data_IF_920877135458
#
_entry.id   IF_920877135458
#
_cell.length_a   1.000
_cell.length_b   1.000
_cell.length_c   1.000
_cell.angle_alpha   90.00
_cell.angle_beta   90.00
_cell.angle_gamma   90.00
#
_symmetry.space_group_name_H-M   'P 1'
#
loop_
_entity.id
_entity.type
_entity.pdbx_description
1 polymer ?
#
# COMPACT_ATOMS: atom_id res chain seq x y z
N UNK A 1 -11.13 -3.64 5.72
CA UNK A 1 -12.60 -3.68 5.62
C UNK A 1 -12.81 -2.84 4.76
N UNK A 2 -14.42 -3.42 4.32
CA UNK A 2 -15.48 -2.99 3.80
C UNK A 2 -16.81 -2.64 4.12
N UNK A 3 -17.39 -1.68 3.86
CA UNK A 3 -18.27 -1.21 4.89
C UNK A 3 -19.52 -0.74 3.63
N UNK A 4 -20.54 -1.07 3.84
CA UNK A 4 -21.64 -1.16 3.08
C UNK A 4 -22.95 -1.41 3.47
N UNK A 5 -24.24 -1.14 2.74
CA UNK A 5 -24.15 -0.12 1.45
C UNK A 5 -23.63 1.38 2.32
N UNK A 6 -22.87 1.96 1.53
CA UNK A 6 -22.89 3.56 2.31
C UNK A 6 -23.72 4.85 1.50
N UNK A 7 -23.78 5.85 2.20
CA UNK A 7 -24.62 6.67 1.49
C UNK A 7 -23.79 7.01 0.27
N UNK A 8 -24.92 7.29 -1.03
CA UNK A 8 -24.64 7.20 -2.05
C UNK A 8 -23.59 8.73 -2.51
N UNK A 9 -23.52 9.48 -2.07
CA UNK A 9 -21.74 10.58 -2.15
C UNK A 9 -20.81 10.09 -1.62
N UNK A 10 -21.10 8.25 -0.89
CA UNK A 10 -19.77 8.23 -0.48
C UNK A 10 -19.02 6.88 -1.80
N UNK A 11 -19.66 7.19 -2.49
CA UNK A 11 -19.53 5.99 -3.92
C UNK A 11 -18.55 6.94 -5.12
N UNK A 12 -18.29 6.49 -6.02
CA UNK A 12 -17.29 7.09 -7.22
C UNK A 12 -18.21 7.77 -7.92
N UNK A 13 -19.90 6.95 -8.23
CA UNK A 13 -20.78 7.82 -9.04
C UNK A 13 -21.33 8.51 -8.54
N UNK A 14 -21.39 9.16 -6.94
CA UNK A 14 -21.54 10.23 -6.54
C UNK A 14 -20.22 11.56 -5.80
N UNK A 15 -19.20 11.07 -6.84
CA UNK A 15 -17.95 12.08 -6.74
C UNK A 15 -16.99 11.52 -5.77
N UNK A 16 -16.93 10.83 -5.31
CA UNK A 16 -16.33 10.47 -3.83
C UNK A 16 -14.80 10.21 -4.07
N UNK A 17 -13.63 11.23 -3.53
CA UNK A 17 -12.42 10.34 -4.50
C UNK A 17 -12.09 9.44 -3.38
N UNK A 18 -11.14 9.51 -3.84
CA UNK A 18 -10.43 8.13 -2.81
C UNK A 18 -9.46 9.31 -1.54
N UNK A 19 -9.45 8.82 -0.69
CA UNK A 19 -8.78 10.04 0.51
C UNK A 19 -8.27 9.43 1.38
N UNK A 20 -7.10 10.27 2.35
CA UNK A 20 -5.92 9.72 3.06
C UNK A 20 -5.98 10.60 4.34
N UNK A 21 -6.53 10.08 5.30
CA UNK A 21 -5.81 11.31 6.31
C UNK A 21 -4.80 10.89 7.42
N UNK A 22 -3.73 12.25 7.44
CA UNK A 22 -2.53 11.78 8.60
C UNK A 22 -3.29 12.11 10.11
N UNK A 23 -3.15 11.54 10.81
CA UNK A 23 -3.38 12.01 11.89
C UNK A 23 -3.04 11.10 12.93
N UNK A 24 -2.57 12.08 14.23
CA UNK A 24 -1.50 11.91 15.51
C UNK A 24 -2.50 9.93 15.35
N UNK A 25 -3.17 9.70 15.64
CA UNK A 25 -3.30 8.29 16.42
C UNK A 25 -3.31 7.37 14.97
N UNK A 26 -3.29 7.96 13.75
CA UNK A 26 -2.45 6.98 12.72
C UNK A 26 -2.76 7.35 11.35
N UNK A 27 -2.38 6.86 10.22
CA UNK A 27 -2.75 7.25 9.05
C UNK A 27 -3.65 6.16 8.25
N UNK A 28 -4.87 7.01 8.22
CA UNK A 28 -6.23 6.26 7.67
C UNK A 28 -6.62 6.57 5.91
N UNK A 29 -6.61 5.93 5.46
CA UNK A 29 -7.06 5.81 3.95
C UNK A 29 -8.45 4.75 3.62
N UNK A 30 -9.48 5.88 2.16
CA UNK A 30 -10.42 4.96 2.07
C UNK A 30 -10.57 5.09 0.49
N UNK A 31 -11.44 4.34 0.13
CA UNK A 31 -11.87 3.73 -1.42
C UNK A 31 -13.01 3.90 -1.84
N UNK A 32 -13.73 5.13 -2.23
CA UNK A 32 -15.17 5.06 -2.09
C UNK A 32 -15.83 3.45 -3.12
N UNK A 33 -17.30 3.52 -2.77
CA UNK A 33 -17.97 2.53 -3.20
C UNK A 33 -17.70 2.40 -4.90
N UNK A 34 -17.54 1.26 -5.26
CA UNK A 34 -17.65 0.92 -6.77
C UNK A 34 -18.50 -0.42 -7.00
N UNK A 35 -18.83 -0.49 -8.31
CA UNK A 35 -19.55 -1.49 -8.50
C UNK A 35 -19.96 -2.72 -8.18
N UNK A 36 -20.94 -2.39 -6.73
CA UNK A 36 -21.75 -3.01 -5.63
C UNK A 36 -20.48 -3.22 -4.36
N UNK A 37 -19.48 -3.15 -4.33
CA UNK A 37 -18.68 -3.25 -3.51
C UNK A 37 -18.92 -1.67 -2.13
N UNK A 38 -18.62 -2.04 -1.24
CA UNK A 38 -18.67 -1.09 -0.45
C UNK A 38 -17.59 -0.16 0.03
N UNK A 39 -17.98 0.52 0.89
CA UNK A 39 -16.52 1.62 0.91
C UNK A 39 -15.46 0.94 1.39
N UNK A 40 -14.47 0.78 0.80
CA UNK A 40 -12.88 0.27 1.66
C UNK A 40 -12.18 1.41 2.35
N UNK A 41 -11.73 1.16 3.70
CA UNK A 41 -11.40 1.65 4.53
C UNK A 41 -9.98 0.66 5.38
N UNK A 42 -8.77 1.29 5.60
CA UNK A 42 -8.31 0.66 6.29
C UNK A 42 -7.06 2.10 7.02
N UNK A 43 -6.29 1.34 7.70
CA UNK A 43 -5.32 2.24 8.66
C UNK A 43 -3.98 1.58 7.53
N UNK A 44 -3.29 2.56 7.20
CA UNK A 44 -1.94 2.50 6.09
C UNK A 44 -0.94 1.87 7.05
N UNK A 45 -0.35 2.56 8.30
CA UNK A 45 0.47 2.63 9.42
C UNK A 45 0.08 1.52 10.21
N UNK A 46 1.14 0.97 10.90
CA UNK A 46 0.38 -0.12 12.12
C UNK A 46 0.98 -1.34 11.58
N UNK A 47 0.47 -2.14 12.18
CA UNK A 47 0.29 -3.60 11.07
C UNK A 47 1.36 -4.11 12.19
N UNK A 48 1.85 -5.76 12.05
CA UNK A 48 2.56 -6.68 13.06
C UNK A 48 3.81 -6.98 11.78
N UNK A 49 4.88 -7.11 12.52
CA UNK A 49 5.72 -7.66 11.11
C UNK A 49 5.56 -9.49 11.36
N UNK A 50 5.38 -9.50 9.94
CA UNK A 50 5.11 -10.95 9.43
C UNK A 50 6.84 -11.54 8.57
N UNK A 51 6.78 -12.59 9.49
CA UNK A 51 8.25 -12.98 9.05
C UNK A 51 7.92 -14.41 7.73
N UNK A 52 6.64 -15.05 7.94
CA UNK A 52 6.20 -15.67 6.48
C UNK A 52 5.28 -15.40 5.97
N UNK A 53 5.21 -14.96 4.61
CA UNK A 53 3.85 -14.28 4.44
C UNK A 53 2.83 -15.19 3.79
N UNK A 54 3.52 -16.57 3.79
CA UNK A 54 2.77 -17.58 3.31
C UNK A 54 1.84 -18.23 4.48
N UNK A 55 2.44 -18.76 5.68
CA UNK A 55 1.99 -18.71 7.40
C UNK A 55 1.79 -17.84 7.81
N UNK A 56 1.24 -16.32 7.43
CA UNK A 56 0.77 -15.74 8.26
C UNK A 56 -0.67 -15.56 8.82
N UNK A 57 -1.35 -15.58 9.52
CA UNK A 57 -3.05 -15.22 10.07
C UNK A 57 -3.40 -14.58 9.18
N UNK A 58 -4.02 -14.96 8.56
CA UNK A 58 -5.53 -14.00 7.90
C UNK A 58 -6.86 -13.85 8.76
N UNK A 59 -7.28 -14.19 10.18
CA UNK A 59 -8.07 -13.73 10.45
C UNK A 59 -8.00 -11.88 10.70
N UNK A 60 -9.37 -11.94 10.98
CA UNK A 60 -9.43 -10.44 11.54
C UNK A 60 -8.61 -10.39 12.90
N UNK A 61 -7.75 -8.89 12.49
CA UNK A 61 -7.45 -8.12 13.89
C UNK A 61 -8.74 -7.71 14.51
N UNK A 62 -9.26 -8.15 15.30
CA UNK A 62 -10.53 -6.76 16.30
C UNK A 62 -9.89 -5.49 16.88
N UNK A 63 -8.32 -5.25 17.33
CA UNK A 63 -7.71 -3.99 17.42
C UNK A 63 -7.37 -2.91 16.37
N UNK A 64 -7.09 -3.68 15.09
CA UNK A 64 -7.35 -2.87 14.00
C UNK A 64 -8.51 -2.28 13.21
N UNK A 65 -9.34 -3.64 13.20
CA UNK A 65 -11.12 -3.37 13.23
C UNK A 65 -11.15 -1.72 14.13
N UNK A 66 -11.03 -1.99 15.27
CA UNK A 66 -11.89 -0.79 16.16
C UNK A 66 -11.03 0.29 16.01
N UNK A 67 -10.15 0.87 15.51
CA UNK A 67 -9.24 1.51 15.31
C UNK A 67 -9.69 2.36 13.52
N UNK A 68 -10.14 1.38 12.91
CA UNK A 68 -10.68 1.83 11.37
C UNK A 68 -11.96 2.11 11.82
N UNK A 69 -12.89 1.60 12.41
CA UNK A 69 -14.01 1.93 13.13
C UNK A 69 -14.64 3.32 13.55
N UNK A 70 -13.40 3.62 14.34
CA UNK A 70 -13.38 4.60 15.35
C UNK A 70 -13.04 6.02 14.74
N UNK A 71 -12.03 5.98 13.15
CA UNK A 71 -11.82 6.36 12.46
C UNK A 71 -13.18 7.10 12.02
N UNK A 72 -13.61 5.96 10.80
CA UNK A 72 -14.91 6.49 10.36
C UNK A 72 -16.01 7.07 11.09
N UNK A 73 -16.25 6.70 12.36
CA UNK A 73 -17.02 7.16 13.22
C UNK A 73 -17.13 8.55 13.43
N UNK A 74 -15.85 9.06 13.46
CA UNK A 74 -15.69 10.51 13.76
C UNK A 74 -15.82 11.16 12.30
N UNK A 75 -15.33 11.04 11.12
CA UNK A 75 -14.51 11.30 9.80
C UNK A 75 -15.70 11.34 8.67
N UNK A 76 -16.46 9.69 8.93
CA UNK A 76 -17.57 10.05 7.78
C UNK A 76 -18.87 9.12 8.42
N UNK A 77 -19.57 10.03 9.64
CA UNK A 77 -20.87 10.08 10.06
C UNK A 77 -21.73 9.33 8.83
N UNK A 78 -22.87 8.22 9.26
CA UNK A 78 -23.71 8.06 8.74
C UNK A 78 -23.09 6.67 7.43
N UNK A 79 -21.81 6.60 7.47
CA UNK A 79 -21.69 4.91 6.90
C UNK A 79 -21.86 3.93 8.21
N UNK A 80 -21.86 2.44 7.68
CA UNK A 80 -22.07 1.47 8.74
C UNK A 80 -20.89 0.94 9.72
N UNK A 81 -20.92 1.13 10.75
CA UNK A 81 -20.21 0.76 11.77
C UNK A 81 -19.88 -0.13 11.78
N UNK A 82 -20.40 -1.37 11.56
CA UNK A 82 -19.59 -2.57 10.88
C UNK A 82 -19.19 -3.09 9.47
N UNK A 83 -17.58 -3.83 9.22
CA UNK A 83 -17.35 -4.11 8.08
C UNK A 83 -18.67 -5.28 7.93
N UNK A 84 -18.77 -5.16 6.65
CA UNK A 84 -19.15 -6.76 5.85
C UNK A 84 -18.25 -7.84 5.49
N UNK A 85 -17.15 -6.80 4.80
CA UNK A 85 -15.69 -7.66 4.90
C UNK A 85 -14.74 -7.29 5.56
N UNK A 86 -13.79 -8.44 5.15
CA UNK A 86 -12.00 -7.83 5.46
C UNK A 86 -11.09 -8.58 4.75
N UNK A 87 -9.69 -8.06 4.22
CA UNK A 87 -8.70 -9.20 4.16
C UNK A 87 -7.43 -8.11 4.17
N UNK A 88 -7.15 -8.90 4.92
CA UNK A 88 -5.26 -8.71 5.07
C UNK A 88 -4.62 -8.01 3.75
N UNK A 89 -3.88 -7.02 4.00
CA UNK A 89 -2.82 -7.04 2.92
C UNK A 89 -1.51 -6.49 3.51
N UNK A 90 -0.11 -7.27 2.98
CA UNK A 90 1.01 -7.51 3.09
C UNK A 90 1.77 -6.22 2.78
N UNK A 91 2.77 -5.58 3.43
CA UNK A 91 3.93 -4.16 2.91
C UNK A 91 5.33 -5.13 3.07
N UNK A 92 5.75 -4.99 1.70
CA UNK A 92 7.17 -5.22 2.07
C UNK A 92 7.69 -4.25 2.04
N UNK A 93 8.45 -3.91 3.25
CA UNK A 93 9.03 -2.62 3.54
C UNK A 93 10.58 -2.94 3.71
N UNK A 94 11.07 -1.73 2.85
CA UNK A 94 12.37 -1.77 3.01
C UNK A 94 12.62 -0.96 4.23
N UNK A 95 14.66 -1.44 4.57
CA UNK A 95 14.43 -0.35 5.79
C UNK A 95 14.50 1.07 5.99
N UNK A 96 14.56 1.75 4.80
CA UNK A 96 14.33 2.89 4.76
C UNK A 96 12.81 3.68 4.05
N UNK A 97 12.18 2.24 3.92
CA UNK A 97 11.01 2.86 3.48
C UNK A 97 10.69 3.04 2.01
N UNK A 98 11.77 3.39 1.50
CA UNK A 98 12.04 3.99 -0.10
C UNK A 98 11.85 2.58 -1.13
N UNK A 99 11.59 2.46 -2.35
CA UNK A 99 11.63 1.60 -3.47
C UNK A 99 12.95 1.32 -3.46
N UNK A 100 12.92 -0.31 -4.37
CA UNK A 100 14.62 -0.82 -4.47
C UNK A 100 14.61 -1.11 -5.84
N UNK A 101 14.97 -0.64 -6.38
CA UNK A 101 15.44 -0.61 -7.96
C UNK A 101 16.54 -1.17 -8.35
N UNK A 102 17.28 -2.12 -9.16
CA UNK A 102 18.05 -2.60 -9.25
C UNK A 102 18.08 -3.56 -10.56
N UNK A 103 19.69 -4.47 -10.59
CA UNK A 103 19.52 -5.56 -11.55
C UNK A 103 20.23 -6.66 -10.32
N UNK A 104 19.96 -7.79 -10.67
CA UNK A 104 20.60 -8.82 -10.11
C UNK A 104 22.27 -9.05 -10.27
N UNK A 105 22.48 -8.67 -8.63
CA UNK A 105 24.08 -8.95 -9.08
C UNK A 105 24.39 -10.03 -9.45
N UNK A 106 24.34 -11.78 -9.61
CA UNK A 106 24.53 -12.62 -10.06
C UNK A 106 23.98 -13.01 -11.95
N UNK A 107 22.73 -12.05 -12.33
CA UNK A 107 22.19 -12.29 -13.21
C UNK A 107 21.85 -10.52 -13.83
N UNK A 108 23.08 -9.87 -14.85
CA UNK A 108 22.57 -8.56 -15.32
C UNK A 108 21.94 -8.45 -15.86
N UNK A 109 21.25 -9.10 -16.56
CA UNK A 109 20.01 -8.79 -17.48
C UNK A 109 18.38 -9.20 -16.56
N UNK A 110 18.59 -9.67 -15.62
CA UNK A 110 17.54 -9.82 -14.46
C UNK A 110 17.39 -8.33 -13.68
N UNK A 111 16.12 -7.49 -14.01
CA UNK A 111 15.92 -5.99 -13.15
C UNK A 111 14.66 -6.42 -12.00
N UNK A 112 14.76 -5.98 -11.27
CA UNK A 112 13.82 -6.17 -9.67
C UNK A 112 13.24 -4.75 -9.28
N UNK A 113 12.07 -4.48 -9.34
CA UNK A 113 11.44 -3.35 -8.48
C UNK A 113 10.98 -4.33 -6.74
N UNK A 114 11.50 -3.97 -5.76
CA UNK A 114 11.57 -4.56 -4.30
C UNK A 114 10.87 -3.37 -3.30
N UNK A 115 10.49 -3.88 -2.35
CA UNK A 115 10.30 -2.82 -1.01
C UNK A 115 9.34 -1.68 -1.75
N UNK A 116 7.95 -2.29 -1.82
CA UNK A 116 7.34 -1.07 -2.22
C UNK A 116 6.82 0.07 -1.09
N UNK A 117 6.91 -0.36 -0.07
CA UNK A 117 6.36 0.14 1.39
C UNK A 117 5.10 0.52 1.47
N UNK A 118 4.26 -0.62 1.12
CA UNK A 118 2.66 0.04 0.75
C UNK A 118 2.00 1.13 -0.39
N UNK A 119 2.86 2.10 -1.10
CA UNK A 119 2.68 2.97 -1.89
C UNK A 119 2.96 2.91 -3.21
N UNK A 120 3.98 1.66 -3.98
CA UNK A 120 4.18 1.83 -5.03
C UNK A 120 2.93 1.78 -6.18
N UNK A 121 2.08 1.32 -5.89
CA UNK A 121 1.23 1.24 -7.05
C UNK A 121 1.46 2.88 -8.05
N UNK A 122 1.21 3.92 -7.44
CA UNK A 122 0.95 4.98 -8.19
C UNK A 122 1.80 5.23 -9.19
N UNK A 123 2.86 4.46 -8.85
CA UNK A 123 4.17 4.71 -9.63
C UNK A 123 5.01 3.62 -10.58
N UNK A 124 4.03 2.43 -10.80
CA UNK A 124 3.45 1.48 -11.51
C UNK A 124 4.17 1.57 -13.30
N UNK A 125 3.70 2.88 -13.89
CA UNK A 125 3.96 3.35 -14.99
C UNK A 125 5.09 3.55 -14.64
N UNK A 126 6.10 4.71 -14.42
CA UNK A 126 7.50 5.00 -14.73
C UNK A 126 8.29 4.21 -13.77
N UNK A 127 8.20 3.07 -12.80
CA UNK A 127 9.11 2.02 -12.39
C UNK A 127 8.98 0.75 -13.50
N UNK A 128 8.27 0.80 -14.18
CA UNK A 128 7.69 -0.38 -15.19
C UNK A 128 8.64 0.05 -16.62
N UNK A 129 8.99 1.36 -17.08
CA UNK A 129 9.91 2.19 -17.90
C UNK A 129 11.35 1.97 -17.42
N UNK A 130 11.38 2.37 -16.46
CA UNK A 130 12.79 2.19 -16.14
C UNK A 130 13.49 0.99 -15.67
N UNK A 131 12.36 0.04 -15.37
CA UNK A 131 12.84 -1.71 -15.81
C UNK A 131 12.66 -2.05 -17.39
N UNK A 132 11.93 -1.62 -18.26
CA UNK A 132 12.21 -2.07 -19.30
C UNK A 132 13.66 -1.54 -19.99
N UNK A 133 13.73 -0.28 -19.68
CA UNK A 133 15.46 0.61 -20.29
C UNK A 133 16.33 0.00 -19.77
N UNK A 134 16.16 -0.44 -18.21
CA UNK A 134 17.14 -1.31 -17.44
C UNK A 134 17.26 -2.45 -18.35
N UNK A 135 16.68 -3.75 -18.33
CA UNK A 135 16.49 -4.90 -19.01
C UNK A 135 16.78 -4.50 -20.48
N UNK A 136 16.53 -3.43 -21.36
CA UNK A 136 16.74 -3.75 -22.73
C UNK A 136 18.07 -2.89 -22.87
N UNK A 137 17.67 -1.58 -22.73
CA UNK A 137 19.06 -0.98 -23.21
C UNK A 137 20.34 -0.94 -21.45
N UNK A 138 20.35 -1.68 -21.00
CA UNK A 138 21.26 -1.70 -19.80
C UNK A 138 21.08 0.21 -18.92
N UNK A 139 20.66 0.87 -19.40
CA UNK A 139 20.40 2.30 -18.51
C UNK A 139 19.27 2.88 -18.91
N UNK A 140 18.73 3.64 -18.32
CA UNK A 140 18.08 4.48 -18.25
C UNK A 140 18.13 5.88 -17.79
N UNK A 141 17.92 6.77 -18.08
CA UNK A 141 17.26 8.79 -17.95
C UNK A 141 16.37 8.87 -16.81
N UNK A 142 15.69 8.09 -16.55
CA UNK A 142 14.71 8.40 -15.45
C UNK A 142 16.20 8.29 -14.06
N UNK A 143 15.41 9.35 -12.87
CA UNK A 143 16.82 9.26 -11.93
C UNK A 143 16.43 8.63 -10.74
N UNK A 144 16.46 7.21 -10.97
CA UNK A 144 16.32 6.17 -9.96
C UNK A 144 17.29 5.26 -9.24
N UNK A 145 19.10 5.99 -9.95
CA UNK A 145 19.99 5.68 -9.21
C UNK A 145 19.78 5.45 -7.42
N UNK A 146 18.96 6.81 -6.73
CA UNK A 146 18.77 6.24 -5.78
C UNK A 146 17.95 5.35 -5.24
N UNK A 147 17.70 4.56 -5.97
CA UNK A 147 16.80 3.07 -5.89
C UNK A 147 17.60 2.11 -5.51
N UNK A 148 18.69 1.67 -5.67
CA UNK A 148 19.61 0.96 -5.80
C UNK A 148 19.60 0.28 -4.37
N UNK A 149 19.70 -0.81 -4.28
CA UNK A 149 20.10 -1.90 -3.66
C UNK A 149 21.08 -1.51 -3.05
N UNK A 150 22.41 -1.02 -3.39
CA UNK A 150 23.84 -0.83 -2.79
C UNK A 150 23.48 0.26 -2.11
N UNK A 151 22.53 0.75 -1.83
CA UNK A 151 22.75 1.79 -1.09
C UNK A 151 22.57 1.63 0.40
N UNK A 152 22.08 -0.16 0.89
CA UNK A 152 21.97 -0.59 2.11
C UNK A 152 23.61 -1.73 2.52
N UNK A 153 24.59 -1.04 0.96
CA UNK A 153 25.78 -2.57 1.35
C UNK A 153 26.73 -1.31 2.29
N UNK A 154 26.33 -0.44 2.61
CA UNK A 154 27.32 0.29 3.71
C UNK A 154 26.97 0.50 5.10
N UNK A 155 25.83 -0.46 5.36
CA UNK A 155 25.19 0.26 6.36
C UNK A 155 25.45 -1.41 7.35
N UNK A 156 27.01 -1.70 7.50
CA UNK A 156 27.11 -2.53 9.07
C UNK A 156 26.86 -1.92 10.63
N UNK A 157 26.27 -2.72 10.94
CA UNK A 157 25.86 -1.94 11.95
C UNK A 157 26.80 -2.11 13.76
#
# INVERSE_FOLDING_TARGET
FWFGPPPAELSVAGGCPAFLYELPEGVFYGIPAHGGAGLKAAEHTGGLAVTDPLAADRAEDTAERGRVEGFLSKMLPGLPQSPERHAPCFYTVSPDQNFVLDRHPAFPKAVYAAGLSGHGFKFAPVLGEALAELALDGKTLLPVGFLSAKRFSGATA
#
